data_IF_375314804541
#
_entry.id   IF_375314804541
#
_cell.length_a   1.000
_cell.length_b   1.000
_cell.length_c   1.000
_cell.angle_alpha   90.00
_cell.angle_beta   90.00
_cell.angle_gamma   90.00
#
_symmetry.space_group_name_H-M   'P 1'
#
loop_
_entity.id
_entity.type
_entity.pdbx_description
1 polymer ?
#
# COMPACT_ATOMS: atom_id res chain seq x y z
N UNK A 1 -35.91 -12.33 26.85
CA UNK A 1 -34.58 -11.77 27.32
C UNK A 1 -34.00 -12.95 28.43
N UNK A 2 -32.31 -13.38 28.43
CA UNK A 2 -32.37 -14.66 29.37
C UNK A 2 -31.65 -14.14 30.55
N UNK A 3 -32.00 -12.91 31.38
CA UNK A 3 -31.85 -12.44 32.50
C UNK A 3 -30.34 -12.14 32.82
N UNK A 4 -29.29 -12.23 31.21
CA UNK A 4 -28.01 -11.62 31.84
C UNK A 4 -27.85 -10.67 32.09
N UNK A 5 -27.14 -10.85 33.17
CA UNK A 5 -26.23 -9.15 34.42
C UNK A 5 -25.45 -8.27 33.48
N UNK A 6 -25.12 -9.23 32.13
CA UNK A 6 -23.22 -8.92 30.95
C UNK A 6 -23.33 -9.67 30.19
N UNK A 7 -23.29 -8.94 28.97
CA UNK A 7 -22.83 -9.56 27.27
C UNK A 7 -20.94 -9.11 27.76
N UNK A 8 -20.34 -10.91 27.57
CA UNK A 8 -19.36 -10.73 26.86
C UNK A 8 -19.52 -11.27 25.17
N UNK A 9 -18.68 -10.02 23.96
CA UNK A 9 -18.54 -10.74 22.88
C UNK A 9 -17.52 -10.22 22.42
N UNK A 10 -17.42 -11.64 21.84
CA UNK A 10 -15.70 -12.18 21.36
C UNK A 10 -16.03 -12.04 19.66
N UNK A 11 -15.08 -11.16 18.97
CA UNK A 11 -15.64 -11.31 17.51
C UNK A 11 -15.16 -11.79 16.69
N UNK A 12 -15.91 -12.52 15.50
CA UNK A 12 -15.29 -13.38 14.34
C UNK A 12 -14.19 -12.64 13.65
N UNK A 13 -13.71 -11.74 14.04
CA UNK A 13 -12.45 -11.26 12.99
C UNK A 13 -11.32 -10.55 13.91
N UNK A 14 -9.94 -10.45 13.90
CA UNK A 14 -9.18 -9.87 14.49
C UNK A 14 -9.41 -8.26 14.61
N UNK A 15 -9.31 -7.62 15.67
CA UNK A 15 -9.49 -6.17 15.76
C UNK A 15 -10.59 -6.12 16.59
N UNK A 16 -10.41 -4.64 17.14
CA UNK A 16 -11.75 -4.02 17.85
C UNK A 16 -13.28 -3.58 16.82
N UNK A 17 -14.20 -4.62 16.86
CA UNK A 17 -15.17 -4.57 16.07
C UNK A 17 -16.10 -3.99 16.85
N UNK A 18 -16.28 -2.45 16.40
CA UNK A 18 -17.76 -1.47 16.44
C UNK A 18 -19.07 -1.94 16.70
N UNK A 19 -19.47 -2.50 17.06
CA UNK A 19 -21.15 -2.90 17.83
C UNK A 19 -21.94 -1.83 18.18
N UNK A 20 -22.77 -1.83 17.17
CA UNK A 20 -24.09 -0.95 17.84
C UNK A 20 -24.86 -1.24 19.24
N UNK A 21 -24.47 -0.59 20.27
CA UNK A 21 -25.12 -1.30 21.86
C UNK A 21 -26.22 -0.73 21.66
N UNK A 22 -26.65 0.32 21.14
CA UNK A 22 -28.44 0.70 21.06
C UNK A 22 -29.19 -0.12 21.24
N UNK A 23 -29.85 -0.28 22.27
CA UNK A 23 -30.75 -1.37 22.84
C UNK A 23 -30.33 -2.36 23.94
N UNK A 24 -29.26 -2.72 24.03
CA UNK A 24 -28.70 -3.43 25.09
C UNK A 24 -28.70 -2.90 26.26
N UNK A 25 -29.16 -3.73 27.49
CA UNK A 25 -29.80 -3.39 28.61
C UNK A 25 -28.58 -3.75 29.73
N UNK A 26 -27.79 -4.43 29.42
CA UNK A 26 -26.77 -5.02 30.42
C UNK A 26 -25.34 -4.45 29.35
N UNK A 27 -24.57 -4.01 30.46
CA UNK A 27 -23.14 -4.30 30.04
C UNK A 27 -22.40 -5.23 28.77
N UNK A 28 -22.00 -4.14 28.36
CA UNK A 28 -21.23 -5.34 27.12
C UNK A 28 -19.51 -4.70 27.09
N UNK A 29 -18.74 -5.96 26.80
CA UNK A 29 -17.28 -6.16 27.14
C UNK A 29 -16.89 -6.59 25.62
N UNK A 30 -16.63 -6.54 24.82
CA UNK A 30 -15.73 -6.91 24.13
C UNK A 30 -14.46 -7.12 24.17
N UNK A 31 -14.25 -8.33 23.44
CA UNK A 31 -12.34 -8.86 23.04
C UNK A 31 -12.07 -9.56 21.88
N UNK A 32 -10.65 -8.82 21.84
CA UNK A 32 -9.86 -9.31 20.57
C UNK A 32 -10.36 -10.93 20.43
N UNK A 33 -10.80 -11.01 19.08
CA UNK A 33 -11.11 -12.49 18.24
C UNK A 33 -9.99 -13.43 18.86
N UNK A 34 -8.43 -13.25 19.02
CA UNK A 34 -7.48 -14.01 19.46
C UNK A 34 -7.86 -14.54 21.15
N UNK A 35 -8.31 -14.19 21.70
CA UNK A 35 -9.09 -14.60 23.14
C UNK A 35 -10.11 -15.22 23.05
N UNK A 36 -10.63 -15.53 22.16
CA UNK A 36 -11.90 -15.82 21.97
C UNK A 36 -11.69 -17.59 22.02
N UNK A 37 -11.02 -18.56 21.91
CA UNK A 37 -10.62 -19.76 21.98
C UNK A 37 -10.58 -20.00 23.58
N UNK A 38 -9.37 -19.03 24.30
CA UNK A 38 -9.09 -19.31 26.03
C UNK A 38 -10.26 -19.44 27.19
N UNK A 39 -11.13 -18.22 25.95
CA UNK A 39 -12.50 -18.00 26.91
C UNK A 39 -13.66 -18.87 26.45
N UNK A 40 -13.91 -20.03 25.66
CA UNK A 40 -14.46 -20.80 25.38
C UNK A 40 -13.95 -21.96 26.50
N UNK A 41 -12.59 -22.18 26.09
CA UNK A 41 -11.97 -23.44 26.99
C UNK A 41 -12.62 -23.28 28.25
N UNK A 42 -12.32 -21.87 28.84
CA UNK A 42 -12.03 -21.91 30.18
C UNK A 42 -14.07 -21.93 30.47
N UNK A 43 -14.99 -21.32 29.99
CA UNK A 43 -16.16 -21.86 30.28
C UNK A 43 -16.29 -23.30 29.86
N UNK A 44 -16.04 -23.87 29.32
CA UNK A 44 -15.97 -25.38 28.85
C UNK A 44 -15.26 -25.80 29.93
N UNK A 45 -14.32 -25.28 30.89
CA UNK A 45 -13.93 -25.96 32.25
C UNK A 45 -14.65 -25.99 33.06
N UNK A 46 -15.86 -24.98 33.71
CA UNK A 46 -16.73 -25.23 34.63
C UNK A 46 -17.03 -23.17 34.48
N UNK A 47 -17.93 -23.01 35.65
CA UNK A 47 -18.20 -21.74 36.29
C UNK A 47 -16.58 -20.59 36.20
N UNK A 48 -17.06 -20.14 35.67
CA UNK A 48 -16.06 -18.78 35.20
C UNK A 48 -16.81 -17.62 35.82
N UNK A 49 -15.55 -16.56 36.52
CA UNK A 49 -15.69 -15.68 36.74
C UNK A 49 -14.92 -14.66 36.18
N UNK A 50 -15.35 -13.32 35.70
CA UNK A 50 -14.61 -12.21 34.75
C UNK A 50 -15.01 -11.53 35.73
N UNK A 51 -13.51 -10.62 36.30
CA UNK A 51 -14.18 -9.21 37.04
C UNK A 51 -14.02 -8.30 35.49
N UNK A 52 -15.16 -7.62 35.74
CA UNK A 52 -15.17 -6.48 34.64
C UNK A 52 -14.28 -4.92 34.93
N UNK A 53 -13.61 -4.47 33.89
CA UNK A 53 -12.85 -3.33 34.44
C UNK A 53 -13.62 -2.44 35.02
N UNK A 54 -12.70 -1.34 35.83
CA UNK A 54 -12.92 -0.66 36.72
C UNK A 54 -12.82 0.98 35.80
N UNK A 55 -13.86 1.82 36.28
CA UNK A 55 -13.90 3.53 35.83
C UNK A 55 -12.76 3.72 36.08
N UNK A 56 -11.27 3.44 36.23
CA UNK A 56 -9.88 3.72 36.04
C UNK A 56 -9.23 2.92 34.63
N UNK A 57 -8.89 4.22 33.79
CA UNK A 57 -7.71 3.40 32.85
C UNK A 57 -6.62 2.69 33.34
N UNK A 58 -6.37 1.67 32.63
CA UNK A 58 -5.02 0.99 33.62
C UNK A 58 -4.24 0.41 32.04
N UNK A 59 -2.81 0.96 32.34
CA UNK A 59 -2.25 0.30 31.30
C UNK A 59 -1.95 -1.27 31.22
N UNK A 60 -2.30 -1.04 29.63
CA UNK A 60 -2.24 -2.90 29.21
C UNK A 60 -1.09 -3.34 28.84
N UNK A 61 -0.36 -3.93 28.70
CA UNK A 61 1.20 -4.71 28.79
C UNK A 61 1.02 -4.52 27.39
N UNK A 62 1.84 -4.49 26.80
CA UNK A 62 2.37 -4.33 24.99
C UNK A 62 1.78 -5.53 24.38
N UNK A 63 0.92 -5.33 23.67
CA UNK A 63 0.05 -6.77 22.63
C UNK A 63 1.38 -7.02 22.24
N UNK A 64 1.50 -8.35 21.64
CA UNK A 64 2.38 -8.88 21.07
C UNK A 64 2.81 -8.02 19.35
N UNK A 65 1.19 -7.38 19.33
CA UNK A 65 1.37 -6.67 18.18
C UNK A 65 2.31 -4.95 18.05
N UNK A 66 2.45 -4.73 19.66
CA UNK A 66 3.52 -3.00 19.50
C UNK A 66 4.23 -3.15 18.71
N UNK A 67 4.46 -2.21 17.94
CA UNK A 67 5.80 -1.85 17.31
C UNK A 67 5.36 -2.24 15.73
N UNK A 68 4.40 -3.37 15.90
CA UNK A 68 4.19 -3.55 13.89
C UNK A 68 3.54 -3.06 13.63
N UNK A 69 3.68 -2.69 12.29
CA UNK A 69 2.76 -2.20 11.49
C UNK A 69 1.19 -2.80 11.54
N UNK A 70 0.12 -2.26 11.46
CA UNK A 70 -1.13 -2.35 11.32
C UNK A 70 -1.55 -3.00 10.41
N UNK A 71 -2.53 -4.22 10.18
CA UNK A 71 -2.95 -5.11 9.14
C UNK A 71 -4.35 -4.30 8.24
N UNK A 72 -4.32 -3.19 9.02
CA UNK A 72 -5.65 -2.30 8.00
C UNK A 72 -4.56 -0.96 7.30
N UNK A 73 -3.16 -1.06 7.72
CA UNK A 73 -2.76 -0.08 7.14
C UNK A 73 -2.89 -0.62 5.46
N UNK A 74 -3.23 0.98 4.74
CA UNK A 74 -3.29 0.70 3.46
C UNK A 74 -1.56 0.98 2.72
N UNK A 75 -1.14 0.03 1.62
CA UNK A 75 0.06 0.26 1.27
C UNK A 75 0.42 0.61 -0.28
N UNK A 76 1.68 1.13 -0.70
CA UNK A 76 1.72 1.76 -1.79
C UNK A 76 2.12 0.23 -2.81
N UNK A 77 2.59 0.68 -4.11
CA UNK A 77 3.24 2.36 -4.56
C UNK A 77 1.72 2.90 -4.65
N UNK A 78 1.92 4.26 -5.03
CA UNK A 78 0.38 5.16 -4.94
C UNK A 78 0.31 4.90 -6.44
N UNK A 79 -0.98 5.23 -6.97
CA UNK A 79 -0.93 5.43 -8.23
C UNK A 79 -0.21 6.01 -9.36
N UNK A 80 0.35 6.88 -9.41
CA UNK A 80 1.78 7.12 -9.73
C UNK A 80 2.83 6.30 -9.99
N UNK A 81 2.78 5.20 -8.94
CA UNK A 81 4.25 4.23 -8.67
C UNK A 81 5.14 5.35 -7.77
N UNK A 82 4.67 6.17 -6.97
CA UNK A 82 5.58 7.17 -6.04
C UNK A 82 5.54 5.92 -4.43
N UNK A 83 6.20 5.82 -3.66
CA UNK A 83 6.71 5.40 -2.96
C UNK A 83 5.80 6.19 -1.87
N UNK A 84 4.80 5.17 -1.36
CA UNK A 84 3.58 5.68 -0.30
C UNK A 84 3.52 4.07 0.62
N UNK A 85 3.18 4.10 2.09
CA UNK A 85 2.83 5.48 2.31
C UNK A 85 4.36 6.51 2.74
N UNK A 86 4.27 7.52 3.10
CA UNK A 86 6.08 8.57 3.31
C UNK A 86 6.38 7.76 4.43
N UNK A 87 5.60 7.50 5.08
CA UNK A 87 6.04 7.88 6.78
C UNK A 87 5.06 6.80 7.93
N UNK A 88 5.02 6.37 8.73
CA UNK A 88 4.56 5.82 9.63
C UNK A 88 4.56 6.21 10.99
N UNK A 89 3.41 6.50 12.09
CA UNK A 89 2.69 7.13 13.12
C UNK A 89 2.49 6.37 13.56
N UNK A 90 2.00 6.52 15.26
CA UNK A 90 1.16 5.26 16.13
C UNK A 90 -0.42 5.60 15.77
N UNK A 91 -0.94 4.70 15.11
CA UNK A 91 -2.48 4.64 15.12
C UNK A 91 -3.14 3.22 15.16
N UNK A 92 -2.52 2.74 15.92
CA UNK A 92 -3.48 1.46 16.58
C UNK A 92 -3.69 1.31 17.90
N UNK A 93 -4.83 0.78 18.55
CA UNK A 93 -5.12 0.89 19.95
C UNK A 93 -5.02 2.54 20.39
N UNK A 94 -5.22 3.50 19.60
CA UNK A 94 -4.81 4.98 20.46
C UNK A 94 -6.21 5.15 20.98
N UNK A 95 -5.34 5.94 22.73
CA UNK A 95 -6.42 6.29 23.47
C UNK A 95 -6.46 7.82 23.18
N UNK A 96 -7.83 8.25 23.02
CA UNK A 96 -7.68 9.54 22.82
C UNK A 96 -9.12 10.27 23.37
N UNK A 97 -9.54 11.65 23.06
CA UNK A 97 -10.97 11.87 23.44
C UNK A 97 -11.73 11.61 22.75
N UNK A 98 -13.12 11.37 23.20
CA UNK A 98 -14.22 10.54 22.54
C UNK A 98 -15.30 11.19 23.25
N UNK A 99 -16.29 12.20 23.07
CA UNK A 99 -17.47 12.48 22.87
C UNK A 99 -18.67 11.82 23.68
N UNK A 100 -18.18 11.08 24.76
CA UNK A 100 -18.87 10.07 25.48
C UNK A 100 -20.02 11.37 26.48
N UNK A 101 -20.67 12.27 25.86
CA UNK A 101 -21.01 13.58 26.44
C UNK A 101 -20.21 14.42 27.01
N UNK A 102 -19.13 14.69 26.55
CA UNK A 102 -18.09 15.58 26.56
C UNK A 102 -17.09 15.99 28.13
N UNK A 103 -16.82 14.51 28.40
CA UNK A 103 -15.85 14.34 29.11
C UNK A 103 -14.68 12.86 28.88
N UNK A 104 -15.53 11.93 28.21
CA UNK A 104 -15.36 10.99 27.51
C UNK A 104 -14.47 10.67 26.44
N UNK A 105 -13.73 9.27 26.86
CA UNK A 105 -12.51 8.79 25.83
C UNK A 105 -12.33 7.46 25.40
N UNK A 106 -12.06 7.51 24.38
CA UNK A 106 -12.15 6.02 23.69
C UNK A 106 -10.89 5.32 23.18
N UNK A 107 -10.86 4.17 23.17
CA UNK A 107 -9.82 3.85 22.15
C UNK A 107 -9.85 3.52 21.20
N UNK A 108 -9.17 3.82 19.90
CA UNK A 108 -9.85 3.92 18.61
C UNK A 108 -8.29 3.59 17.68
N UNK A 109 -8.60 2.48 16.48
CA UNK A 109 -7.68 2.21 15.38
C UNK A 109 -7.84 2.89 14.23
N UNK A 110 -7.06 3.32 13.42
CA UNK A 110 -6.89 3.63 12.21
C UNK A 110 -5.42 4.48 11.40
N UNK A 111 -5.59 5.01 10.70
CA UNK A 111 -4.22 5.67 9.48
C UNK A 111 -5.10 7.19 10.05
N UNK A 112 -6.39 7.67 10.56
CA UNK A 112 -6.99 8.44 10.98
C UNK A 112 -6.39 8.79 12.61
N UNK A 113 -5.79 7.88 13.04
CA UNK A 113 -5.21 8.27 14.22
C UNK A 113 -3.51 8.72 14.38
N UNK A 114 -3.14 7.70 12.86
CA UNK A 114 -1.41 8.50 12.84
C UNK A 114 -1.50 10.01 12.19
N UNK A 115 -2.21 10.26 11.41
CA UNK A 115 -2.52 11.63 10.71
C UNK A 115 -2.11 12.94 11.86
N UNK A 116 -3.07 12.78 12.85
CA UNK A 116 -3.18 13.92 14.05
C UNK A 116 -1.74 13.63 14.73
N UNK A 117 -0.99 12.60 14.86
CA UNK A 117 0.19 12.28 15.47
C UNK A 117 1.25 13.09 14.55
N UNK A 118 0.93 12.83 13.37
CA UNK A 118 1.83 13.44 12.47
C UNK A 118 1.61 15.21 12.13
N UNK A 119 0.55 15.46 12.35
CA UNK A 119 0.38 16.94 12.20
C UNK A 119 0.63 17.81 13.77
N UNK A 120 0.91 17.43 14.57
CA UNK A 120 1.42 17.49 16.09
C UNK A 120 3.16 16.98 16.03
N UNK A 121 3.21 16.18 15.06
CA UNK A 121 5.13 16.38 15.13
C UNK A 121 5.15 17.59 14.13
N UNK A 122 4.58 18.26 13.22
CA UNK A 122 4.93 18.95 12.00
C UNK A 122 5.03 19.92 12.77
N UNK A 123 4.01 20.28 13.97
CA UNK A 123 3.33 21.55 14.81
C UNK A 123 4.70 21.63 15.54
N UNK A 124 5.65 20.48 16.50
CA UNK A 124 6.75 21.22 17.02
C UNK A 124 8.23 21.35 16.35
N UNK A 125 7.87 20.38 14.69
CA UNK A 125 9.07 20.76 13.74
C UNK A 125 9.10 22.47 13.54
N UNK A 126 7.80 22.76 13.33
CA UNK A 126 7.99 24.12 12.50
C UNK A 126 7.82 24.76 13.69
N UNK A 127 7.03 24.59 15.17
CA UNK A 127 7.51 25.76 16.26
C UNK A 127 9.56 25.86 16.44
N UNK A 128 10.18 24.45 16.26
CA UNK A 128 11.92 24.80 16.17
C UNK A 128 12.37 25.09 15.23
N UNK A 129 11.89 24.68 13.68
CA UNK A 129 12.62 25.58 12.49
C UNK A 129 11.29 26.02 11.88
N UNK A 130 10.58 27.67 12.26
CA UNK A 130 9.12 28.26 11.34
C UNK A 130 10.02 27.98 9.73
N UNK A 131 10.85 28.66 9.62
CA UNK A 131 11.33 28.75 7.73
C UNK A 131 11.10 27.41 7.11
N UNK A 132 10.51 26.28 7.41
CA UNK A 132 10.61 24.80 6.97
C UNK A 132 9.43 25.59 5.73
N UNK A 133 9.84 24.94 4.65
CA UNK A 133 8.68 24.99 3.39
C UNK A 133 7.49 23.04 3.47
N UNK A 134 6.82 22.90 3.10
CA UNK A 134 6.40 21.85 2.98
C UNK A 134 7.34 20.81 2.54
N UNK A 135 7.63 20.63 1.66
CA UNK A 135 8.63 19.80 0.55
C UNK A 135 9.60 19.11 1.93
N UNK A 136 10.27 20.54 3.13
CA UNK A 136 11.17 20.55 3.53
C UNK A 136 11.32 19.72 4.87
N UNK A 137 10.05 19.93 4.98
CA UNK A 137 9.31 18.98 6.18
C UNK A 137 8.96 17.33 5.51
N UNK A 138 8.19 17.65 4.42
CA UNK A 138 8.33 16.15 3.99
C UNK A 138 9.83 15.07 3.84
N UNK A 139 10.62 15.86 3.75
CA UNK A 139 11.96 15.58 3.40
C UNK A 139 12.56 14.88 4.87
N UNK A 140 12.41 16.07 5.54
CA UNK A 140 13.46 15.81 6.89
C UNK A 140 12.65 14.65 7.66
N UNK A 141 11.36 14.84 7.33
CA UNK A 141 9.87 13.93 8.33
C UNK A 141 10.38 12.23 7.78
N UNK A 142 10.52 11.90 6.38
CA UNK A 142 11.06 10.86 5.97
C UNK A 142 12.53 10.62 6.13
N UNK A 143 13.23 10.97 5.64
CA UNK A 143 14.95 10.90 6.19
C UNK A 143 15.83 10.68 7.38
N UNK A 144 14.88 11.01 8.54
CA UNK A 144 15.23 10.88 10.04
C UNK A 144 14.21 9.68 10.67
N UNK A 145 12.95 9.19 9.85
CA UNK A 145 12.39 8.44 10.27
C UNK A 145 13.16 7.07 10.23
N UNK A 146 12.77 5.95 11.42
CA UNK A 146 13.39 4.57 12.06
C UNK A 146 12.56 3.94 10.58
N UNK A 147 13.27 3.11 10.17
CA UNK A 147 13.11 1.53 9.62
C UNK A 147 11.73 1.01 9.94
N UNK A 148 10.96 0.18 10.12
CA UNK A 148 10.40 -0.60 10.79
C UNK A 148 10.84 -2.27 11.11
N UNK A 149 11.32 -3.00 11.62
CA UNK A 149 11.60 -4.01 11.57
C UNK A 149 10.48 -5.14 11.74
N UNK A 150 10.04 -5.90 10.28
CA UNK A 150 8.68 -6.80 9.87
C UNK A 150 9.20 -8.24 11.11
N UNK A 151 8.49 -8.60 11.97
CA UNK A 151 8.46 -9.73 12.67
C UNK A 151 8.39 -11.17 12.33
N UNK A 152 7.54 -11.05 10.75
CA UNK A 152 7.46 -12.15 9.87
C UNK A 152 8.55 -12.32 9.26
N UNK A 153 9.84 -11.28 8.95
CA UNK A 153 11.44 -11.66 8.41
C UNK A 153 11.98 -11.37 9.09
N UNK A 154 12.19 -10.64 10.19
CA UNK A 154 13.21 -10.05 10.75
C UNK A 154 14.41 -9.11 10.02
N UNK A 155 13.86 -8.85 8.65
CA UNK A 155 13.89 -7.53 8.03
C UNK A 155 13.50 -5.92 8.40
N UNK A 156 13.84 -5.08 7.50
CA UNK A 156 13.19 -4.24 7.55
C UNK A 156 11.77 -4.09 6.30
N UNK A 157 11.07 -3.76 7.44
CA UNK A 157 9.44 -3.50 6.47
C UNK A 157 9.49 -3.30 5.00
N UNK A 158 8.67 -3.79 4.41
CA UNK A 158 9.29 -2.97 2.90
C UNK A 158 8.43 -1.63 2.53
N UNK A 159 9.51 -1.01 2.22
CA UNK A 159 8.62 0.23 1.65
C UNK A 159 7.32 0.90 1.43
N UNK A 160 6.97 -0.24 0.64
CA UNK A 160 5.26 0.37 -0.12
C UNK A 160 4.40 0.02 1.20
N UNK A 161 4.88 -0.82 2.64
CA UNK A 161 4.06 -0.78 3.33
C UNK A 161 4.47 -0.07 4.66
N UNK A 162 5.65 0.10 4.61
CA UNK A 162 6.23 0.91 5.74
C UNK A 162 6.73 2.06 5.65
N UNK A 163 6.70 2.87 4.38
CA UNK A 163 7.46 4.01 3.97
C UNK A 163 8.69 4.12 4.42
N UNK A 164 9.18 5.22 4.89
CA UNK A 164 10.75 5.43 5.60
C UNK A 164 10.62 4.78 6.53
N UNK A 165 9.37 4.46 7.19
CA UNK A 165 9.18 4.28 8.96
C UNK A 165 8.88 4.71 9.71
N UNK A 166 8.88 4.69 11.30
CA UNK A 166 8.17 5.17 12.34
C UNK A 166 9.08 6.89 12.61
N UNK A 167 7.71 7.79 12.49
CA UNK A 167 8.75 9.23 12.70
C UNK A 167 9.33 9.58 13.65
N UNK A 168 10.47 10.39 14.03
CA UNK A 168 11.19 10.60 14.96
C UNK A 168 11.77 11.96 14.69
N UNK A 169 10.85 12.75 15.53
CA UNK A 169 10.57 14.13 15.64
C UNK A 169 11.67 14.89 16.59
N UNK A 170 12.48 14.31 17.03
CA UNK A 170 13.58 14.71 17.58
C UNK A 170 14.78 14.90 16.49
N UNK A 171 15.02 13.57 15.99
CA UNK A 171 16.03 13.70 14.88
C UNK A 171 16.03 14.77 13.96
N UNK A 172 14.65 14.93 14.04
CA UNK A 172 14.21 15.81 12.52
C UNK A 172 14.31 17.24 13.10
N UNK A 173 14.47 17.88 14.10
CA UNK A 173 14.52 18.81 14.52
C UNK A 173 15.84 18.94 14.70
N UNK A 174 16.78 17.68 14.79
CA UNK A 174 17.84 18.24 15.16
C UNK A 174 18.83 17.44 14.03
N UNK A 175 18.30 17.76 12.50
CA UNK A 175 19.22 17.41 11.45
C UNK A 175 19.53 18.50 10.89
N UNK A 176 21.40 18.19 10.28
CA UNK A 176 21.71 19.23 9.98
C UNK A 176 22.46 18.79 8.19
N UNK A 177 21.37 17.73 7.38
CA UNK A 177 21.49 17.87 6.61
C UNK A 177 20.15 17.80 5.58
N UNK A 178 20.01 17.93 4.12
CA UNK A 178 19.05 17.85 3.29
C UNK A 178 19.62 16.86 2.66
N UNK A 179 18.58 15.70 2.14
CA UNK A 179 18.76 14.68 1.12
C UNK A 179 17.60 14.45 0.20
N UNK A 180 17.98 14.85 -1.24
CA UNK A 180 17.09 15.04 -2.43
C UNK A 180 17.15 13.90 -2.99
N UNK A 181 16.42 12.97 -3.70
CA UNK A 181 15.13 12.97 -3.07
C UNK A 181 14.88 11.99 -2.13
N UNK A 182 14.23 12.44 -0.94
CA UNK A 182 14.10 11.54 0.43
C UNK A 182 13.32 10.31 0.25
N UNK A 183 12.91 9.94 -0.91
CA UNK A 183 12.32 8.63 -1.35
C UNK A 183 12.73 8.20 -3.03
N UNK A 184 12.78 6.91 -2.68
CA UNK A 184 13.44 6.47 -4.45
C UNK A 184 11.94 5.37 -4.93
N UNK A 185 11.56 5.96 -5.81
CA UNK A 185 10.56 4.90 -6.82
C UNK A 185 11.59 4.33 -8.17
N UNK A 186 11.83 3.54 -8.04
CA UNK A 186 12.94 3.12 -8.81
C UNK A 186 11.68 2.68 -10.26
N UNK A 187 10.79 2.52 -9.97
CA UNK A 187 9.95 2.06 -11.35
C UNK A 187 10.17 0.63 -11.84
N UNK A 188 10.21 0.75 -12.84
CA UNK A 188 11.03 -0.12 -13.72
C UNK A 188 12.67 -0.37 -13.36
N UNK A 189 12.87 -1.71 -13.72
CA UNK A 189 14.52 -1.89 -13.79
C UNK A 189 15.02 -2.42 -15.50
N UNK A 190 16.20 -2.29 -15.36
CA UNK A 190 16.48 -3.18 -16.75
C UNK A 190 17.68 -4.16 -16.22
N UNK A 191 18.04 -5.40 -17.07
CA UNK A 191 19.24 -5.81 -17.69
C UNK A 191 20.38 -6.02 -18.36
N UNK A 192 21.46 -6.68 -18.09
CA UNK A 192 22.89 -6.67 -18.22
C UNK A 192 23.86 -5.63 -17.77
N UNK A 193 24.17 -5.17 -18.70
CA UNK A 193 25.47 -4.05 -18.27
C UNK A 193 25.35 -2.74 -17.41
N UNK A 194 25.63 -2.79 -16.37
CA UNK A 194 25.19 -1.40 -15.29
C UNK A 194 25.97 -0.51 -15.98
N UNK A 195 25.39 0.19 -16.47
CA UNK A 195 26.01 1.64 -16.67
C UNK A 195 26.23 2.93 -16.30
N UNK A 196 27.79 3.55 -16.12
CA UNK A 196 28.76 4.14 -15.32
C UNK A 196 29.45 3.47 -13.91
N UNK A 197 28.95 2.51 -14.34
CA UNK A 197 29.83 1.14 -12.53
C UNK A 197 30.90 0.49 -13.46
N UNK A 198 31.92 1.01 -13.73
CA UNK A 198 32.86 0.27 -14.10
C UNK A 198 32.68 -0.90 -15.33
N UNK A 199 32.11 -1.22 -16.08
CA UNK A 199 31.25 -2.28 -17.21
C UNK A 199 31.22 -3.71 -16.26
N UNK A 200 31.02 -3.62 -15.24
CA UNK A 200 29.88 -4.07 -13.96
C UNK A 200 28.76 -5.22 -14.67
N UNK A 201 28.80 -6.44 -14.74
CA UNK A 201 28.04 -7.32 -15.76
C UNK A 201 27.28 -7.92 -14.34
N UNK A 202 25.98 -8.34 -14.07
CA UNK A 202 24.94 -8.86 -13.05
C UNK A 202 24.20 -9.84 -14.06
N UNK A 203 24.56 -10.37 -14.43
CA UNK A 203 23.98 -11.40 -15.57
C UNK A 203 22.59 -11.05 -15.72
N UNK A 204 22.14 -11.99 -15.24
CA UNK A 204 20.32 -12.12 -15.33
C UNK A 204 19.48 -11.13 -14.11
N UNK A 205 20.47 -10.69 -13.44
CA UNK A 205 20.06 -9.61 -12.14
C UNK A 205 19.80 -8.22 -12.47
N UNK A 206 18.22 -7.82 -12.09
CA UNK A 206 17.98 -6.22 -12.43
C UNK A 206 18.43 -5.39 -12.02
N UNK A 207 18.85 -4.27 -12.43
CA UNK A 207 19.29 -3.19 -11.50
C UNK A 207 18.45 -1.76 -12.46
N UNK A 208 19.00 -0.74 -11.06
CA UNK A 208 18.19 0.67 -11.53
C UNK A 208 19.22 1.89 -11.14
N UNK A 209 19.39 3.18 -11.93
CA UNK A 209 20.67 4.24 -11.29
C UNK A 209 19.90 4.98 -10.24
N UNK A 210 20.03 5.28 -9.57
CA UNK A 210 19.40 6.80 -8.70
C UNK A 210 20.66 7.39 -8.37
N UNK A 211 20.66 9.12 -8.42
CA UNK A 211 21.19 10.00 -7.63
C UNK A 211 20.43 10.49 -6.25
N UNK A 212 21.40 11.06 -5.44
CA UNK A 212 21.00 11.71 -4.39
C UNK A 212 21.82 12.16 -4.20
N UNK A 213 21.01 14.29 -4.32
CA UNK A 213 21.62 15.31 -3.72
C UNK A 213 21.83 15.37 -2.33
N UNK A 214 23.28 15.38 -1.36
CA UNK A 214 23.25 15.27 0.22
C UNK A 214 23.92 17.07 0.32
N UNK A 215 22.94 17.73 1.01
CA UNK A 215 23.33 19.26 1.31
C UNK A 215 23.90 18.90 3.22
N UNK A 216 25.05 19.04 2.68
CA UNK A 216 25.52 19.28 4.61
C UNK A 216 25.28 21.11 4.99
N UNK A 217 24.31 21.27 6.15
CA UNK A 217 23.81 22.18 6.10
C UNK A 217 24.75 22.95 7.64
N UNK A 218 25.66 22.49 7.88
CA UNK A 218 26.26 22.64 9.06
C UNK A 218 27.52 23.47 8.15
N UNK A 219 27.55 24.53 8.75
CA UNK A 219 28.02 26.04 8.54
C UNK A 219 29.74 25.47 8.88
N UNK A 220 30.23 24.91 9.42
CA UNK A 220 31.33 24.96 10.37
C UNK A 220 32.41 23.70 10.02
N UNK A 221 31.62 22.60 10.31
CA UNK A 221 32.20 20.96 9.64
C UNK A 221 32.11 20.24 8.65
N UNK A 222 32.76 20.17 8.07
CA UNK A 222 32.44 19.29 7.05
C UNK A 222 31.77 17.62 7.83
N UNK A 223 31.04 16.95 6.85
CA UNK A 223 30.05 15.88 7.13
C UNK A 223 30.97 14.76 6.44
N UNK A 224 31.67 13.81 6.84
CA UNK A 224 31.60 12.29 6.82
C UNK A 224 30.71 11.66 6.21
N UNK A 225 30.82 11.58 5.16
CA UNK A 225 29.56 10.43 4.66
C UNK A 225 29.69 8.93 4.26
N UNK A 226 29.05 8.05 5.17
CA UNK A 226 29.02 6.51 4.69
C UNK A 226 27.58 6.00 4.10
N UNK A 227 27.71 5.10 3.40
CA UNK A 227 26.55 4.78 2.27
C UNK A 227 26.23 3.29 2.42
N UNK A 228 25.57 2.59 3.07
CA UNK A 228 24.82 0.76 3.09
C UNK A 228 23.77 1.04 3.01
N UNK A 229 23.21 0.19 2.67
CA UNK A 229 21.86 -0.55 2.55
C UNK A 229 21.05 -2.12 2.90
N UNK A 230 20.11 -1.61 3.87
CA UNK A 230 19.60 -2.46 4.49
C UNK A 230 18.02 -2.51 3.38
N UNK A 231 18.31 -3.60 2.95
CA UNK A 231 17.11 -4.65 2.33
C UNK A 231 15.89 -5.24 2.96
N UNK A 232 14.85 -4.94 1.89
CA UNK A 232 13.50 -5.33 2.52
C UNK A 232 13.51 -6.74 1.78
N UNK A 233 12.83 -7.81 2.69
CA UNK A 233 11.79 -8.88 1.81
C UNK A 233 11.10 -8.37 0.70
N UNK A 234 10.90 -9.26 -0.51
CA UNK A 234 10.52 -8.72 -1.42
C UNK A 234 8.72 -8.97 -1.10
N UNK A 235 7.92 -8.60 -2.05
CA UNK A 235 6.69 -8.18 -2.08
C UNK A 235 5.97 -8.97 -3.52
N UNK A 236 4.79 -9.86 -3.60
CA UNK A 236 4.74 -10.61 -4.20
C UNK A 236 2.66 -10.16 -4.56
N UNK A 237 2.13 -9.57 -5.48
CA UNK A 237 0.72 -9.91 -5.20
C UNK A 237 0.48 -11.31 -5.94
N UNK A 238 1.16 -11.64 -5.85
CA UNK A 238 0.29 -13.00 -6.48
C UNK A 238 1.62 -14.10 -6.14
N UNK A 239 0.53 -15.76 -5.67
CA UNK A 239 1.07 -16.64 -5.82
C UNK A 239 1.88 -17.13 -6.98
N UNK A 240 3.07 -18.54 -6.47
CA UNK A 240 4.09 -19.15 -7.65
C UNK A 240 2.84 -19.60 -8.85
N UNK A 241 1.41 -20.08 -8.85
CA UNK A 241 0.80 -20.64 -9.65
C UNK A 241 -0.06 -19.09 -10.75
N UNK A 242 0.40 -18.39 -9.95
CA UNK A 242 -0.37 -16.66 -10.82
C UNK A 242 -1.68 -16.46 -10.42
N UNK A 243 -1.72 -17.09 -9.65
CA UNK A 243 -3.51 -16.48 -8.36
C UNK A 243 -2.93 -15.21 -7.88
N UNK A 244 -4.07 -14.54 -7.65
CA UNK A 244 -3.85 -13.28 -6.85
C UNK A 244 -4.00 -13.54 -5.32
N UNK A 245 -3.17 -12.79 -5.13
CA UNK A 245 -3.14 -13.08 -2.97
C UNK A 245 -3.82 -11.94 -2.80
N UNK A 246 -4.23 -12.33 -1.20
CA UNK A 246 -5.11 -11.84 -0.69
C UNK A 246 -4.18 -10.36 0.12
N UNK A 247 -3.25 -10.41 0.40
CA UNK A 247 -2.23 -9.54 0.94
C UNK A 247 -1.35 -9.82 0.41
N UNK A 248 -0.15 -8.54 -0.32
CA UNK A 248 1.04 -9.22 -0.67
C UNK A 248 1.95 -10.28 0.37
N UNK A 249 2.31 -10.66 -0.41
CA UNK A 249 3.10 -12.39 0.02
C UNK A 249 4.48 -11.87 0.04
N UNK A 250 5.05 -12.41 1.00
CA UNK A 250 6.89 -11.96 1.41
C UNK A 250 7.01 -12.99 0.85
N UNK A 251 8.14 -12.79 -0.47
CA UNK A 251 9.58 -13.71 -0.78
C UNK A 251 10.28 -14.43 0.74
N UNK A 252 10.48 -15.49 0.38
CA UNK A 252 11.61 -16.22 0.90
C UNK A 252 11.23 -16.82 2.28
N UNK A 253 9.71 -17.32 2.15
CA UNK A 253 9.28 -18.20 2.99
C UNK A 253 8.91 -19.24 2.73
N UNK A 254 7.89 -19.79 3.17
CA UNK A 254 7.89 -21.90 2.93
C UNK A 254 7.59 -21.93 1.13
N UNK A 255 7.01 -20.87 0.85
CA UNK A 255 6.39 -20.61 -0.66
C UNK A 255 7.80 -20.53 -1.42
N UNK A 256 8.90 -19.93 -1.01
CA UNK A 256 9.73 -20.03 -2.58
C UNK A 256 11.39 -20.12 -1.17
N UNK A 257 11.79 -21.57 -1.49
CA UNK A 257 13.12 -21.72 -0.94
C UNK A 257 14.23 -21.51 -1.82
N UNK A 258 14.74 -20.00 -1.32
CA UNK A 258 16.14 -19.63 -1.75
C UNK A 258 16.86 -19.22 -0.93
N UNK A 259 18.25 -19.00 -1.06
CA UNK A 259 19.72 -18.51 -0.34
C UNK A 259 19.58 -17.43 0.57
N UNK A 260 19.45 -17.42 1.95
CA UNK A 260 19.30 -16.00 2.16
C UNK A 260 19.69 -14.87 1.77
N UNK A 261 21.27 -15.04 1.26
CA UNK A 261 21.95 -13.82 0.84
C UNK A 261 21.57 -13.51 -0.79
N UNK A 262 20.83 -14.43 -1.00
CA UNK A 262 20.04 -13.43 -2.26
C UNK A 262 19.03 -12.87 -2.45
N UNK A 263 17.86 -13.28 -1.05
CA UNK A 263 16.34 -12.67 -1.22
C UNK A 263 16.55 -10.80 -0.96
N UNK A 264 17.62 -10.29 -0.34
CA UNK A 264 17.30 -8.92 -0.32
C UNK A 264 18.72 -8.32 -1.79
N UNK A 265 17.72 -7.02 -2.07
CA UNK A 265 18.46 -6.08 -2.71
C UNK A 265 19.41 -5.59 -2.13
N UNK A 266 20.66 -5.38 -2.53
CA UNK A 266 21.79 -4.48 -2.65
C UNK A 266 21.88 -3.55 -3.02
N UNK A 267 23.19 -2.38 -2.58
CA UNK A 267 23.29 -1.24 -3.10
C UNK A 267 24.59 -1.26 -3.79
N UNK A 268 25.31 -0.41 -4.76
CA UNK A 268 26.93 -0.38 -5.07
C UNK A 268 27.36 1.68 -5.08
N UNK A 269 27.77 1.88 -4.58
CA UNK A 269 28.50 3.02 -4.63
C UNK A 269 29.57 2.78 -4.63
N UNK A 270 30.41 4.05 -5.63
CA UNK A 270 31.75 4.03 -6.23
C UNK A 270 33.30 5.23 -5.21
N UNK A 271 32.26 5.75 -4.83
CA UNK A 271 33.40 7.23 -4.03
C UNK A 271 32.14 7.99 -3.40
N UNK A 272 32.46 8.05 -1.86
CA UNK A 272 32.18 8.59 -0.80
C UNK A 272 32.47 9.69 -0.25
N UNK A 273 33.10 10.93 -0.91
CA UNK A 273 33.52 12.43 -0.57
C UNK A 273 32.85 12.86 0.48
N UNK A 274 33.81 13.56 1.28
CA UNK A 274 33.02 14.22 2.15
C UNK A 274 32.40 15.41 1.66
N UNK A 275 31.39 15.84 2.78
CA UNK A 275 30.79 16.95 1.88
C UNK A 275 30.89 18.42 2.77
N UNK A 276 32.14 19.55 2.19
CA UNK A 276 32.58 20.17 2.89
C UNK A 276 31.43 21.11 3.99
N UNK A 277 31.50 21.67 5.02
CA UNK A 277 30.40 22.90 5.86
C UNK A 277 29.96 23.77 4.69
N UNK A 278 28.26 23.62 4.82
CA UNK A 278 27.73 24.26 3.75
C UNK A 278 27.58 24.28 2.55
N UNK A 279 28.16 22.79 1.82
CA UNK A 279 27.93 22.49 0.49
C UNK A 279 26.87 21.44 0.02
N UNK A 280 26.70 21.33 -1.12
CA UNK A 280 26.12 19.81 -1.80
C UNK A 280 26.81 19.05 -2.29
N UNK A 281 26.90 17.68 -2.63
CA UNK A 281 27.45 16.88 -3.07
C UNK A 281 26.78 15.71 -3.55
N UNK A 282 26.58 15.73 -5.41
CA UNK A 282 25.92 14.36 -5.65
C UNK A 282 26.06 12.95 -5.78
N UNK A 283 25.51 11.97 -5.54
CA UNK A 283 25.97 10.51 -4.87
C UNK A 283 25.28 9.68 -6.14
N UNK A 284 25.53 8.84 -7.34
CA UNK A 284 24.84 8.23 -7.84
C UNK A 284 25.24 6.95 -7.54
N UNK A 285 24.37 6.18 -7.55
CA UNK A 285 24.35 4.69 -7.18
C UNK A 285 23.42 3.66 -7.75
N UNK A 286 23.90 2.45 -8.03
CA UNK A 286 23.06 1.31 -8.35
C UNK A 286 22.62 0.61 -7.38
N UNK A 287 21.34 0.47 -7.87
CA UNK A 287 20.40 0.00 -6.73
C UNK A 287 20.11 -1.54 -7.30
N UNK A 288 20.39 -2.93 -6.87
CA UNK A 288 20.53 -4.09 -7.84
C UNK A 288 19.41 -4.89 -6.95
N UNK A 289 18.57 -5.58 -8.05
CA UNK A 289 17.69 -6.32 -7.61
C UNK A 289 18.53 -7.57 -6.70
N UNK A 290 16.85 -8.43 -6.36
CA UNK A 290 17.74 -9.68 -5.29
C UNK A 290 17.92 -10.49 -6.61
N UNK A 291 18.72 -11.21 -6.46
CA UNK A 291 19.38 -12.31 -7.32
C UNK A 291 18.53 -13.35 -7.32
N UNK A 292 17.69 -13.98 -6.20
CA UNK A 292 16.57 -15.20 -6.51
C UNK A 292 15.43 -14.59 -7.23
N UNK A 293 15.22 -13.17 -7.69
CA UNK A 293 13.93 -12.84 -7.92
C UNK A 293 13.62 -13.54 -9.79
N UNK A 294 12.43 -14.23 -10.13
CA UNK A 294 12.05 -14.35 -11.40
C UNK A 294 11.38 -13.12 -11.99
N UNK A 295 11.72 -12.99 -13.29
CA UNK A 295 11.18 -11.75 -14.05
C UNK A 295 9.49 -12.22 -14.22
N UNK A 296 9.16 -13.53 -14.47
CA UNK A 296 8.01 -13.58 -13.98
C UNK A 296 7.30 -14.00 -13.10
N UNK A 297 7.50 -13.30 -11.72
CA UNK A 297 7.22 -13.80 -10.23
C UNK A 297 6.40 -12.49 -10.24
N UNK A 298 6.55 -11.57 -11.13
CA UNK A 298 6.19 -9.99 -10.79
C UNK A 298 6.20 -9.42 -9.50
N UNK A 299 7.29 -9.86 -8.62
CA UNK A 299 7.81 -9.23 -7.81
C UNK A 299 8.68 -7.57 -7.40
N UNK A 300 8.00 -6.92 -6.11
CA UNK A 300 8.24 -5.66 -5.96
C UNK A 300 9.06 -5.93 -5.16
N UNK A 301 10.86 -5.09 -5.43
CA UNK A 301 11.66 -5.19 -3.95
C UNK A 301 12.03 -4.15 -3.94
N UNK A 302 12.90 -3.65 -2.34
CA UNK A 302 13.00 -2.67 -2.15
C UNK A 302 13.64 -2.52 -0.57
N UNK A 303 13.99 -1.33 -0.25
CA UNK A 303 15.27 -1.34 0.85
C UNK A 303 15.41 -0.26 1.32
N UNK A 304 16.24 0.46 2.14
CA UNK A 304 16.36 1.65 2.71
C UNK A 304 18.69 2.17 1.42
N UNK A 305 18.29 3.19 1.71
CA UNK A 305 19.95 3.84 1.23
C UNK A 305 19.82 4.32 2.88
N UNK A 306 21.04 4.03 3.36
CA UNK A 306 21.42 4.19 4.70
C UNK A 306 22.66 5.22 5.00
N UNK A 307 22.89 6.84 4.97
CA UNK A 307 23.84 7.57 5.68
C UNK A 307 24.02 7.45 6.71
N UNK A 308 25.15 7.30 6.93
CA UNK A 308 25.98 7.08 7.93
C UNK A 308 26.81 8.48 8.05
N UNK A 309 26.54 9.65 8.91
CA UNK A 309 26.69 10.80 9.08
C UNK A 309 27.52 11.25 10.10
N UNK A 310 29.03 11.87 10.12
CA UNK A 310 29.55 12.34 11.33
C UNK A 310 30.35 13.66 10.54
N UNK A 311 30.26 14.90 11.42
CA UNK A 311 30.56 15.98 11.60
C UNK A 311 31.85 16.38 12.29
N UNK A 312 32.64 16.69 11.01
CA UNK A 312 33.87 17.28 12.24
C UNK A 312 34.70 15.88 12.58
N UNK A 313 35.24 16.50 13.71
CA UNK A 313 35.45 15.30 15.07
C UNK A 313 34.27 14.78 15.95
N UNK A 314 33.24 14.74 15.81
CA UNK A 314 32.27 13.90 16.55
C UNK A 314 32.49 12.78 16.94
N UNK A 315 32.18 11.90 17.93
CA UNK A 315 32.46 10.56 18.27
C UNK A 315 31.26 9.60 17.92
N UNK A 316 29.60 10.26 17.26
CA UNK A 316 28.48 10.18 17.23
C UNK A 316 28.31 10.07 15.88
N UNK A 317 27.75 9.01 15.23
CA UNK A 317 27.50 9.03 13.76
C UNK A 317 26.04 8.98 14.11
N UNK A 318 25.51 9.88 13.01
CA UNK A 318 23.42 10.06 12.74
C UNK A 318 23.52 9.49 11.44
N UNK A 319 22.32 8.43 11.72
CA UNK A 319 21.69 7.75 10.64
C UNK A 319 20.54 8.47 9.51
N UNK A 320 20.53 8.75 8.69
CA UNK A 320 19.31 8.86 8.03
C UNK A 320 19.20 8.05 6.79
N UNK A 321 17.73 7.56 6.63
CA UNK A 321 17.75 6.63 5.64
C UNK A 321 16.43 6.94 4.65
N UNK A 322 17.07 7.10 3.58
CA UNK A 322 16.19 7.19 2.07
C UNK A 322 15.38 5.74 1.82
N UNK A 323 14.38 5.24 2.00
CA UNK A 323 13.49 4.40 1.18
C UNK A 323 13.45 3.98 -0.27
N UNK A 324 13.70 2.74 -0.87
CA UNK A 324 13.66 3.10 -1.89
C UNK A 324 12.70 1.58 -2.65
N UNK A 325 11.95 1.62 -3.49
CA UNK A 325 11.07 0.43 -3.69
C UNK A 325 10.98 0.38 -5.14
N UNK A 326 10.71 -0.32 -5.93
CA UNK A 326 9.90 -0.73 -7.56
C UNK A 326 10.11 -2.10 -7.69
N UNK A 327 10.01 -2.29 -9.09
CA UNK A 327 9.29 -3.51 -9.92
C UNK A 327 10.77 -4.25 -10.77
N UNK A 328 10.46 -5.51 -10.23
CA UNK A 328 12.03 -6.34 -10.84
C UNK A 328 11.35 -6.41 -12.26
N UNK A 329 11.54 -5.86 -12.95
CA UNK A 329 10.69 -5.77 -14.28
C UNK A 329 10.17 -4.40 -14.96
N UNK A 330 9.71 -4.41 -16.09
CA UNK A 330 8.61 -3.60 -16.40
C UNK A 330 7.32 -3.14 -16.18
N UNK A 331 6.60 -2.28 -15.87
CA UNK A 331 5.47 -1.61 -15.55
C UNK A 331 4.75 -2.31 -16.57
N UNK A 332 5.14 -1.52 -17.67
CA UNK A 332 4.46 -1.45 -18.83
C UNK A 332 3.70 -2.38 -19.10
N UNK A 333 4.27 -3.76 -19.06
CA UNK A 333 3.73 -5.26 -19.14
C UNK A 333 3.11 -6.01 -18.06
N UNK A 334 3.22 -5.35 -17.24
CA UNK A 334 2.61 -6.04 -16.39
C UNK A 334 0.58 -6.03 -16.70
N UNK A 335 0.14 -7.30 -16.47
CA UNK A 335 -1.58 -7.48 -16.19
C UNK A 335 -2.21 -6.47 -15.16
N UNK A 336 -2.73 -5.13 -15.09
CA UNK A 336 -3.63 -4.38 -14.17
C UNK A 336 -4.60 -5.50 -14.28
N UNK A 337 -5.37 -5.97 -15.25
CA UNK A 337 -6.59 -7.15 -14.96
C UNK A 337 -5.87 -8.63 -14.20
N UNK A 338 -6.56 -8.40 -13.20
CA UNK A 338 -6.78 -9.68 -12.60
C UNK A 338 -6.29 -11.38 -13.65
N UNK A 339 -5.66 -12.37 -13.57
CA UNK A 339 -6.00 -13.49 -14.48
C UNK A 339 -7.28 -14.32 -14.45
N UNK A 340 -7.91 -14.43 -15.48
CA UNK A 340 -8.71 -15.22 -15.86
C UNK A 340 -9.42 -16.45 -15.39
N UNK A 341 -8.28 -16.66 -15.21
CA UNK A 341 -8.46 -18.23 -14.14
C UNK A 341 -8.65 -17.59 -12.43
N UNK A 342 -8.96 -16.61 -12.27
CA UNK A 342 -9.14 -16.07 -10.94
C UNK A 342 -11.10 -15.75 -11.31
N UNK A 343 -12.11 -15.59 -12.22
CA UNK A 343 -13.10 -15.49 -12.81
C UNK A 343 -13.15 -14.40 -13.52
N UNK A 344 -12.98 -13.73 -13.11
CA UNK A 344 -12.63 -12.17 -14.08
C UNK A 344 -11.86 -11.73 -15.06
N UNK A 345 -12.38 -11.00 -15.80
CA UNK A 345 -13.71 -10.04 -15.69
C UNK A 345 -14.77 -11.12 -15.78
N UNK A 346 -16.04 -10.34 -15.70
CA UNK A 346 -17.26 -11.20 -15.76
C UNK A 346 -18.28 -10.53 -16.01
N UNK A 347 -19.24 -11.38 -16.48
CA UNK A 347 -20.57 -10.45 -16.03
C UNK A 347 -22.03 -11.21 -15.37
N UNK A 348 -22.23 -10.80 -14.23
CA UNK A 348 -22.85 -11.49 -13.37
C UNK A 348 -24.55 -10.51 -12.89
N UNK A 349 -25.04 -11.73 -12.15
CA UNK A 349 -26.30 -11.26 -11.28
C UNK A 349 -26.23 -10.06 -10.45
N UNK A 350 -27.48 -9.92 -9.30
CA UNK A 350 -27.05 -9.51 -7.93
C UNK A 350 -25.99 -10.31 -7.07
N UNK A 351 -26.34 -11.10 -6.99
CA UNK A 351 -25.48 -12.01 -6.23
C UNK A 351 -23.92 -12.32 -6.83
N UNK A 352 -23.41 -12.20 -7.64
CA UNK A 352 -22.40 -12.71 -7.67
C UNK A 352 -22.30 -13.83 -8.83
N UNK A 353 -22.96 -14.47 -9.75
CA UNK A 353 -23.07 -15.44 -10.25
C UNK A 353 -22.83 -15.20 -11.21
N UNK A 354 -21.99 -15.62 -12.50
CA UNK A 354 -21.80 -15.36 -13.74
C UNK A 354 -23.07 -15.72 -14.80
N UNK A 355 -23.08 -14.68 -15.61
CA UNK A 355 -24.07 -14.84 -16.73
C UNK A 355 -23.66 -15.59 -17.59
N UNK A 356 -24.40 -16.52 -18.53
CA UNK A 356 -24.02 -16.79 -19.95
C UNK A 356 -24.46 -15.89 -21.10
N UNK A 357 -23.79 -14.85 -21.52
CA UNK A 357 -23.81 -13.31 -22.56
C UNK A 357 -25.16 -13.67 -24.22
N UNK A 358 -24.61 -15.56 -24.27
CA UNK A 358 -25.14 -15.85 -25.10
C UNK A 358 -26.93 -15.43 -24.73
N UNK A 359 -27.00 -16.14 -23.81
CA UNK A 359 -28.68 -16.41 -22.91
C UNK A 359 -29.13 -14.71 -22.39
N UNK A 360 -28.50 -13.77 -22.80
CA UNK A 360 -28.90 -12.46 -21.69
C UNK A 360 -29.26 -11.87 -22.45
N UNK A 361 -30.35 -11.11 -21.81
CA UNK A 361 -31.16 -9.96 -22.40
C UNK A 361 -31.21 -9.13 -21.06
N UNK A 362 -30.46 -7.62 -21.43
CA UNK A 362 -30.67 -6.98 -20.26
C UNK A 362 -31.69 -6.13 -20.56
N UNK A 363 -32.44 -5.84 -19.37
CA UNK A 363 -33.38 -4.80 -19.20
C UNK A 363 -35.22 -6.11 -18.62
N UNK A 364 -35.03 -7.80 -19.01
CA UNK A 364 -35.40 -8.33 -18.00
C UNK A 364 -34.53 -8.99 -16.81
N UNK A 365 -33.08 -8.83 -16.58
CA UNK A 365 -32.11 -9.31 -15.52
C UNK A 365 -31.60 -7.56 -15.30
N UNK A 366 -31.07 -7.65 -14.16
CA UNK A 366 -30.20 -6.69 -13.50
C UNK A 366 -28.56 -7.88 -13.91
N UNK A 367 -27.96 -7.03 -14.57
CA UNK A 367 -26.58 -6.99 -15.01
C UNK A 367 -25.48 -6.34 -14.18
N UNK A 368 -24.56 -7.22 -14.15
CA UNK A 368 -23.58 -6.48 -13.16
C UNK A 368 -22.45 -6.42 -13.97
N UNK A 369 -20.60 -5.83 -14.56
CA UNK A 369 -19.85 -5.89 -15.00
C UNK A 369 -18.97 -6.35 -13.52
N UNK A 370 -18.27 -6.99 -13.22
CA UNK A 370 -17.41 -7.05 -12.66
C UNK A 370 -15.34 -7.14 -12.91
N UNK A 371 -14.84 -6.75 -11.99
CA UNK A 371 -13.65 -6.85 -12.60
C UNK A 371 -12.77 -7.08 -11.28
N UNK A 372 -11.58 -7.71 -11.22
CA UNK A 372 -10.69 -7.88 -10.40
C UNK A 372 -9.12 -7.51 -10.43
N UNK A 373 -8.68 -6.01 -10.27
CA UNK A 373 -7.81 -5.38 -10.47
C UNK A 373 -6.49 -5.91 -9.56
N UNK A 374 -5.73 -6.84 -10.48
CA UNK A 374 -4.22 -7.07 -10.07
C UNK A 374 -3.41 -6.35 -9.49
N UNK A 375 -3.08 -4.82 -10.41
CA UNK A 375 -2.64 -3.44 -9.93
C UNK A 375 -3.40 -2.19 -9.92
N UNK A 376 -2.90 -0.95 -9.24
CA UNK A 376 -4.20 0.02 -9.60
C UNK A 376 -3.70 0.92 -11.28
N UNK A 377 -4.81 1.20 -11.85
CA UNK A 377 -4.80 1.81 -13.34
C UNK A 377 -4.80 3.18 -13.13
N UNK A 378 -4.54 3.85 -13.60
CA UNK A 378 -4.92 5.70 -13.89
C UNK A 378 -6.25 5.70 -14.34
N UNK A 379 -6.65 5.08 -15.27
CA UNK A 379 -7.79 5.26 -16.36
C UNK A 379 -8.51 3.82 -16.53
N UNK A 380 -9.42 3.92 -15.92
CA UNK A 380 -10.39 3.00 -16.05
C UNK A 380 -11.41 3.20 -17.51
N UNK A 381 -11.83 2.49 -18.44
CA UNK A 381 -12.52 2.92 -19.14
C UNK A 381 -13.58 1.69 -19.23
N UNK A 382 -14.97 1.54 -19.76
CA UNK A 382 -15.57 0.63 -19.50
C UNK A 382 -17.03 1.36 -20.43
N UNK A 383 -17.01 0.79 -21.41
CA UNK A 383 -18.22 1.37 -22.37
C UNK A 383 -18.85 0.30 -22.62
N UNK A 384 -20.17 0.71 -23.44
CA UNK A 384 -21.36 -0.04 -24.48
C UNK A 384 -20.65 -0.18 -25.89
N UNK A 385 -20.76 -1.35 -26.54
CA UNK A 385 -20.38 -0.73 -27.93
C UNK A 385 -21.11 -1.86 -28.65
N UNK A 386 -21.74 -1.31 -29.47
CA UNK A 386 -23.13 -1.81 -30.55
C UNK A 386 -22.40 -3.15 -31.78
N UNK A 387 -22.93 -3.87 -32.45
CA UNK A 387 -22.60 -4.94 -33.10
C UNK A 387 -21.93 -4.23 -34.78
N UNK A 388 -21.88 -2.98 -34.55
CA UNK A 388 -20.67 -2.17 -35.89
C UNK A 388 -19.64 -2.39 -34.89
N UNK A 389 -19.41 -1.80 -33.84
CA UNK A 389 -18.07 -1.84 -33.06
C UNK A 389 -17.93 -0.08 -32.93
N UNK A 390 -18.63 0.38 -32.78
CA UNK A 390 -19.34 1.99 -32.38
C UNK A 390 -19.65 1.76 -31.10
N UNK A 391 -18.36 2.47 -30.25
CA UNK A 391 -18.58 3.00 -28.80
C UNK A 391 -20.24 3.64 -28.73
N UNK A 392 -21.23 3.55 -28.06
CA UNK A 392 -22.40 3.73 -27.82
C UNK A 392 -22.21 4.74 -26.72
N UNK A 393 -21.44 4.51 -25.74
CA UNK A 393 -21.33 5.51 -24.44
C UNK A 393 -20.82 4.70 -23.75
N UNK A 394 -20.12 5.56 -22.20
CA UNK A 394 -19.32 4.77 -20.78
C UNK A 394 -20.69 4.10 -20.29
N UNK A 395 -20.72 3.43 -19.74
CA UNK A 395 -21.62 2.43 -19.04
C UNK A 395 -21.54 3.45 -17.37
N UNK A 396 -22.34 3.67 -16.25
CA UNK A 396 -22.75 4.74 -15.18
C UNK A 396 -21.69 4.08 -14.15
N UNK A 397 -21.02 5.19 -14.10
CA UNK A 397 -19.55 4.37 -13.16
C UNK A 397 -18.40 4.06 -14.29
N UNK A 398 -18.53 3.84 -15.06
CA UNK A 398 -17.55 2.96 -16.26
C UNK A 398 -16.37 4.07 -16.49
N UNK A 399 -16.44 5.37 -16.43
CA UNK A 399 -15.36 6.17 -16.39
C UNK A 399 -14.75 6.48 -15.04
N UNK A 400 -13.50 6.30 -14.91
CA UNK A 400 -12.30 6.22 -13.71
C UNK A 400 -11.31 6.74 -13.87
N UNK A 401 -10.65 7.94 -13.47
CA UNK A 401 -9.51 8.61 -13.63
C UNK A 401 -8.78 7.92 -12.38
N UNK A 402 -9.56 7.04 -11.71
CA UNK A 402 -8.19 5.83 -10.96
C UNK A 402 -9.34 4.75 -10.39
N UNK A 403 -8.33 4.08 -10.61
CA UNK A 403 -8.84 2.50 -10.06
C UNK A 403 -7.68 1.75 -9.38
N UNK A 404 -8.45 1.60 -7.86
CA UNK A 404 -7.36 1.39 -7.33
C UNK A 404 -7.68 -0.53 -7.29
N UNK A 405 -6.52 -0.89 -6.94
CA UNK A 405 -6.36 -2.62 -6.96
C UNK A 405 -7.57 -2.87 -6.03
N UNK A 406 -7.88 -4.24 -6.15
CA UNK A 406 -9.00 -4.80 -5.52
C UNK A 406 -8.54 -6.32 -4.50
N UNK A 407 -8.60 -6.05 -3.23
CA UNK A 407 -8.43 -7.06 -2.46
C UNK A 407 -9.52 -8.35 -1.90
N UNK A 408 -9.45 -9.55 -2.69
CA UNK A 408 -10.69 -10.18 -2.49
C UNK A 408 -11.21 -10.48 -1.14
N UNK A 409 -10.61 -10.36 -0.04
CA UNK A 409 -11.25 -9.40 1.47
C UNK A 409 -12.41 -8.27 1.59
N UNK A 410 -11.33 -7.61 0.67
CA UNK A 410 -12.42 -5.85 0.71
C UNK A 410 -14.00 -6.16 0.54
N UNK A 411 -14.22 -5.43 0.67
CA UNK A 411 -16.06 -4.88 0.38
C UNK A 411 -16.17 -3.81 -0.12
N UNK A 412 -16.43 -3.76 -1.27
CA UNK A 412 -16.37 -5.11 -2.68
C UNK A 412 -15.41 -5.65 -2.67
N UNK A 413 -14.71 -6.81 -3.15
CA UNK A 413 -13.25 -7.52 -3.37
C UNK A 413 -13.24 -7.40 -4.67
N UNK A 414 -13.89 -6.65 -5.30
CA UNK A 414 -13.88 -6.41 -7.29
C UNK A 414 -13.86 -4.96 -7.45
N UNK A 415 -14.18 -4.27 -8.51
CA UNK A 415 -15.21 -3.00 -8.99
C UNK A 415 -16.33 -3.52 -9.32
N UNK A 416 -17.45 -3.09 -9.27
CA UNK A 416 -18.70 -3.91 -9.88
C UNK A 416 -19.79 -2.60 -10.54
N UNK A 417 -19.96 -2.96 -11.95
CA UNK A 417 -20.67 -1.50 -12.53
C UNK A 417 -21.93 -2.34 -12.65
N UNK A 418 -23.21 -1.37 -12.67
CA UNK A 418 -24.46 -2.27 -12.82
C UNK A 418 -24.28 -1.46 -14.56
N UNK A 419 -24.86 -2.24 -15.18
CA UNK A 419 -24.97 -2.08 -16.76
C UNK A 419 -26.19 -1.35 -17.14
N UNK A 420 -27.30 -1.63 -16.53
CA UNK A 420 -28.40 -1.04 -16.40
C UNK A 420 -29.05 -0.91 -18.42
N UNK A 421 -29.78 0.24 -18.42
CA UNK A 421 -30.22 0.66 -19.82
C UNK A 421 -29.65 2.12 -20.13
N UNK A 422 -28.93 2.34 -19.27
CA UNK A 422 -28.31 3.89 -19.49
C UNK A 422 -27.31 3.93 -19.14
N UNK A 423 -26.36 4.81 -20.40
CA UNK A 423 -24.89 5.22 -20.63
C UNK A 423 -24.68 6.63 -20.70
N UNK A 424 -23.48 6.52 -20.41
CA UNK A 424 -23.15 8.65 -21.00
C UNK A 424 -22.25 8.26 -22.00
N UNK A 425 -22.75 9.85 -22.65
CA UNK A 425 -22.04 9.58 -24.09
C UNK A 425 -20.79 11.41 -23.87
N UNK A 426 -20.85 11.86 -23.12
CA UNK A 426 -20.27 12.94 -23.15
C UNK A 426 -18.84 12.73 -21.86
N UNK A 427 -17.55 13.57 -22.52
CA UNK A 427 -16.28 13.80 -21.61
C UNK A 427 -16.77 14.09 -19.89
N UNK A 428 -17.76 15.03 -20.28
CA UNK A 428 -18.56 15.35 -18.54
C UNK A 428 -19.89 14.53 -17.78
N UNK A 429 -19.44 13.36 -18.43
CA UNK A 429 -20.30 11.90 -17.90
C UNK A 429 -21.84 13.05 -17.81
N UNK A 430 -22.39 13.99 -18.29
CA UNK A 430 -23.51 14.53 -17.93
C UNK A 430 -24.70 13.86 -19.20
N UNK A 431 -25.03 13.56 -20.36
CA UNK A 431 -25.81 13.43 -20.99
C UNK A 431 -26.11 11.48 -20.71
N UNK A 432 -26.68 11.48 -20.38
CA UNK A 432 -27.14 9.70 -20.19
C UNK A 432 -28.13 9.82 -21.66
N UNK A 433 -28.02 8.71 -22.19
CA UNK A 433 -28.98 8.18 -22.86
C UNK A 433 -29.39 6.54 -22.60
N UNK A 434 -30.54 6.22 -23.09
CA UNK A 434 -31.04 4.88 -23.07
C UNK A 434 -30.72 3.77 -24.22
N UNK A 435 -29.48 3.08 -23.85
CA UNK A 435 -29.40 2.43 -24.84
C UNK A 435 -30.43 1.52 -26.03
N UNK A 436 -30.72 1.76 -27.29
CA UNK A 436 -31.88 1.03 -28.13
C UNK A 436 -31.72 0.17 -27.93
N UNK A 437 -32.13 -0.91 -28.09
CA UNK A 437 -33.27 -2.83 -28.60
C UNK A 437 -32.56 -2.69 -29.53
N UNK A 438 -31.20 -3.85 -29.49
CA UNK A 438 -30.22 -4.55 -30.20
C UNK A 438 -29.03 -5.48 -29.58
N UNK A 439 -27.72 -5.51 -30.10
CA UNK A 439 -26.88 -6.22 -30.03
C UNK A 439 -25.72 -5.83 -29.63
N UNK A 440 -24.88 -6.02 -28.40
CA UNK A 440 -24.04 -4.75 -27.64
C UNK A 440 -22.88 -5.99 -27.38
N UNK A 441 -21.39 -5.40 -26.30
CA UNK A 441 -20.62 -5.91 -25.83
C UNK A 441 -20.31 -4.95 -24.93
N UNK A 442 -19.70 -5.43 -24.00
CA UNK A 442 -18.95 -4.13 -23.02
C UNK A 442 -17.32 -4.42 -23.83
N UNK A 443 -16.68 -3.20 -23.60
CA UNK A 443 -15.26 -3.13 -23.85
C UNK A 443 -14.65 -2.36 -22.66
N UNK A 444 -14.09 -3.00 -22.24
CA UNK A 444 -13.47 -2.22 -21.35
C UNK A 444 -11.90 -2.35 -21.07
N UNK A 445 -11.67 -1.60 -20.77
CA UNK A 445 -9.61 -0.65 -21.37
C UNK A 445 -9.35 -0.06 -19.56
N UNK A 446 -7.99 -0.72 -19.06
CA UNK A 446 -7.69 -0.27 -17.62
C UNK A 446 -5.86 0.02 -18.28
N UNK A 447 -5.84 1.28 -18.34
CA UNK A 447 -4.43 1.87 -18.47
C UNK A 447 -3.21 1.25 -17.82
N UNK A 448 -2.03 0.64 -18.43
CA UNK A 448 -0.88 0.18 -17.83
C UNK A 448 -0.64 0.97 -17.24
N UNK A 449 0.21 0.84 -15.68
CA UNK A 449 1.25 1.97 -15.12
C UNK A 449 2.16 2.70 -16.23
N UNK A 450 2.68 3.80 -16.35
CA UNK A 450 3.28 4.09 -17.01
C UNK A 450 2.91 4.17 -18.68
N UNK A 451 1.45 3.67 -19.13
CA UNK A 451 1.29 3.54 -20.35
C UNK A 451 0.81 5.36 -20.52
N UNK A 452 0.57 5.65 -22.01
CA UNK A 452 0.36 6.57 -22.30
C UNK A 452 -1.12 6.70 -22.81
N UNK A 453 -2.14 7.77 -22.18
CA UNK A 453 -3.45 7.39 -22.45
C UNK A 453 -3.99 7.79 -23.83
N UNK A 454 -2.74 8.58 -25.09
CA UNK A 454 -2.63 8.58 -26.58
C UNK A 454 -2.38 7.48 -27.19
N UNK A 455 -1.94 6.35 -26.35
CA UNK A 455 -1.69 4.69 -27.04
C UNK A 455 -2.64 3.71 -26.53
N UNK A 456 -3.38 3.37 -27.28
CA UNK A 456 -3.95 1.76 -27.20
C UNK A 456 -3.58 0.76 -26.72
N UNK A 457 -2.09 0.28 -26.84
CA UNK A 457 -1.79 -0.60 -26.78
C UNK A 457 -1.24 -0.61 -25.44
N UNK A 458 -1.14 0.48 -24.51
CA UNK A 458 -0.89 0.58 -23.02
C UNK A 458 -1.72 0.09 -22.52
N UNK A 459 -3.06 -0.01 -22.35
CA UNK A 459 -4.06 -0.47 -22.32
C UNK A 459 -4.57 -2.01 -22.01
N UNK A 460 -4.65 -2.29 -21.05
CA UNK A 460 -5.38 -4.11 -21.18
C UNK A 460 -6.80 -4.01 -21.43
N UNK A 461 -7.17 -4.37 -22.27
CA UNK A 461 -8.71 -4.58 -23.10
C UNK A 461 -9.38 -5.78 -22.42
N UNK A 462 -10.05 -5.60 -22.11
CA UNK A 462 -11.48 -6.80 -22.10
C UNK A 462 -12.64 -6.66 -22.58
N UNK A 463 -13.12 -7.63 -23.50
CA UNK A 463 -14.25 -7.52 -24.18
C UNK A 463 -14.76 -8.60 -24.00
N UNK A 464 -16.35 -8.18 -23.66
CA UNK A 464 -17.48 -9.42 -23.38
C UNK A 464 -17.88 -10.25 -24.36
N UNK A 465 -18.78 -11.50 -23.68
CA UNK A 465 -19.35 -12.19 -25.97
C UNK A 465 -20.36 -10.83 -25.51
N UNK A 466 -20.69 -10.98 -26.74
CA UNK A 466 -21.76 -10.13 -27.21
C UNK A 466 -23.17 -11.34 -26.42
N UNK A 467 -24.10 -9.55 -25.87
CA UNK A 467 -25.63 -10.14 -25.40
C UNK A 467 -26.72 -9.20 -26.08
N UNK A 468 -27.89 -9.18 -25.62
CA UNK A 468 -29.26 -8.09 -26.13
C UNK A 468 -29.36 -7.36 -25.20
N UNK A 469 -29.71 -6.31 -25.28
CA UNK A 469 -30.84 -5.28 -24.95
C UNK A 469 -32.15 -5.38 -25.48
N UNK A 470 -33.45 -5.42 -24.53
CA UNK A 470 -34.14 -5.20 -24.63
C UNK A 470 -35.68 -3.77 -25.19
#
# INVERSE_FOLDING_TARGET
MAGAIGVLVIPPTPGLVYIDTKGLLAPAVFTESKYGQLIMDTIAAGPATIKGPTSKPFAIPASREAGQLSYFSSMGPDPYLELSPHVLAPGGNVYSTYPIKHGGYMVLSGTSMSCPYVAGAIALLKEARPNLTVSEIDEILSVTAKPLVSPATGSVEHPYKGGAGLINIYDAIKSRVTIDPPRISIKNTTQGAVAGFAGMSLGDTRWTTCTIMLTNTDKSNDMRVSIGNTGSASLSMYFRNGSIAYMPLTFGGNNWPVEPENTLPTIQVFDTPNVPAGQTQEYTMAIIAPKALNNTDKLFFGGTVDFKLQWGNETTTSIYSVPYAGLNGDYTKLDVLAPLDSGYPMLSDIDGNPLDPAKLVVGEVLVYVQFSMAIPSHLGIVQLVNSTNDAVGYIPGGYMDYVPHTCPTCSPPVLQFELGRTIFTDEGLTNSVQAPAGKYHIHAAFLRPLGDEGNSDDFQVWDSQAFTIA
#
